data_IF_509387820545
#
_entry.id   IF_509387820545
#
_cell.length_a   1.000
_cell.length_b   1.000
_cell.length_c   1.000
_cell.angle_alpha   90.00
_cell.angle_beta   90.00
_cell.angle_gamma   90.00
#
_symmetry.space_group_name_H-M   'P 1'
#
loop_
_entity.id
_entity.type
_entity.pdbx_description
1 polymer ?
#
# COMPACT_ATOMS: atom_id res chain seq x y z
N UNK A 1 -9.66 14.22 -68.98
CA UNK A 1 -10.35 14.80 -68.04
C UNK A 1 -9.26 15.44 -66.63
N UNK A 2 -9.05 16.87 -66.85
CA UNK A 2 -7.75 17.15 -65.82
C UNK A 2 -8.57 17.79 -64.92
N UNK A 3 -8.07 17.20 -64.08
CA UNK A 3 -8.56 17.71 -62.56
C UNK A 3 -7.56 18.59 -62.20
N UNK A 4 -8.11 19.87 -62.02
CA UNK A 4 -7.61 21.30 -61.49
C UNK A 4 -6.31 21.16 -60.47
N UNK A 5 -5.48 21.70 -60.57
CA UNK A 5 -4.89 22.04 -59.05
C UNK A 5 -5.09 22.09 -57.86
N UNK A 6 -6.39 22.72 -58.12
CA UNK A 6 -6.64 23.45 -57.03
C UNK A 6 -7.99 22.72 -56.23
N UNK A 7 -8.30 21.26 -57.23
CA UNK A 7 -8.84 20.48 -56.24
C UNK A 7 -8.03 19.27 -55.55
N UNK A 8 -7.14 19.41 -56.60
CA UNK A 8 -6.18 18.76 -55.67
C UNK A 8 -5.76 18.53 -54.31
N UNK A 9 -5.82 20.29 -54.02
CA UNK A 9 -4.99 20.91 -52.76
C UNK A 9 -6.47 21.33 -51.96
N UNK A 10 -7.43 20.92 -52.41
CA UNK A 10 -8.77 21.17 -51.26
C UNK A 10 -9.24 19.44 -51.03
N UNK A 11 -8.79 18.56 -51.84
CA UNK A 11 -8.67 17.11 -51.37
C UNK A 11 -8.11 16.65 -50.23
N UNK A 12 -6.66 17.25 -50.39
CA UNK A 12 -5.34 16.99 -49.81
C UNK A 12 -5.17 17.75 -48.37
N UNK A 13 -6.04 18.60 -48.53
CA UNK A 13 -6.46 19.46 -46.95
C UNK A 13 -7.59 18.70 -46.28
N UNK A 14 -8.46 18.40 -46.92
CA UNK A 14 -9.77 17.91 -46.30
C UNK A 14 -9.43 16.10 -46.01
N UNK A 15 -8.21 15.62 -46.69
CA UNK A 15 -7.93 14.20 -45.91
C UNK A 15 -7.09 14.97 -44.97
N UNK A 16 -6.52 15.89 -44.83
CA UNK A 16 -5.50 16.08 -43.50
C UNK A 16 -6.19 16.58 -42.42
N UNK A 17 -7.22 17.11 -42.38
CA UNK A 17 -8.48 17.34 -41.54
C UNK A 17 -9.09 16.71 -41.02
N UNK A 18 -9.22 15.30 -41.39
CA UNK A 18 -9.64 14.27 -40.84
C UNK A 18 -8.88 12.95 -39.87
N UNK A 19 -7.43 13.45 -40.25
CA UNK A 19 -6.67 12.94 -39.61
C UNK A 19 -6.37 13.18 -37.99
N UNK A 20 -7.06 14.21 -37.99
CA UNK A 20 -6.55 15.01 -36.70
C UNK A 20 -7.66 14.89 -35.97
N UNK A 21 -8.83 14.43 -36.24
CA UNK A 21 -10.05 14.02 -35.32
C UNK A 21 -9.74 12.45 -34.79
N UNK A 22 -9.03 11.70 -35.43
CA UNK A 22 -8.99 10.28 -35.22
C UNK A 22 -7.53 9.96 -34.00
N UNK A 23 -6.78 11.04 -33.56
CA UNK A 23 -5.26 10.79 -32.92
C UNK A 23 -6.03 11.09 -31.56
N UNK A 24 -6.89 11.89 -31.55
CA UNK A 24 -7.55 12.72 -29.86
C UNK A 24 -8.99 11.59 -29.20
N UNK A 25 -8.51 10.60 -28.75
CA UNK A 25 -9.81 9.75 -28.65
C UNK A 25 -10.74 10.04 -27.59
N UNK A 26 -11.43 10.92 -27.81
CA UNK A 26 -12.46 11.61 -27.06
C UNK A 26 -12.72 11.42 -25.38
N UNK A 27 -12.14 11.84 -24.79
CA UNK A 27 -12.62 11.88 -23.18
C UNK A 27 -13.91 12.54 -22.65
N UNK A 28 -14.95 12.44 -23.53
CA UNK A 28 -16.33 12.67 -22.94
C UNK A 28 -16.98 11.42 -22.58
N UNK A 29 -17.58 11.78 -21.24
CA UNK A 29 -18.53 10.58 -20.43
C UNK A 29 -17.63 10.31 -19.26
N UNK A 30 -17.89 9.36 -18.50
CA UNK A 30 -17.56 8.75 -17.26
C UNK A 30 -17.77 9.59 -15.43
N UNK A 31 -17.17 8.74 -14.55
CA UNK A 31 -17.86 9.49 -13.49
C UNK A 31 -16.46 9.80 -13.16
N UNK A 32 -16.33 11.12 -11.90
CA UNK A 32 -15.26 11.59 -11.46
C UNK A 32 -14.53 11.05 -10.82
N UNK A 33 -12.94 10.64 -10.48
CA UNK A 33 -11.94 10.24 -9.91
C UNK A 33 -10.98 10.62 -9.34
N UNK A 34 -10.07 10.53 -8.40
CA UNK A 34 -9.31 11.13 -7.19
C UNK A 34 -8.17 10.86 -7.91
N UNK A 35 -7.06 11.54 -7.92
CA UNK A 35 -5.53 11.48 -8.88
C UNK A 35 -4.64 10.92 -7.47
N UNK A 36 -3.73 10.47 -7.73
CA UNK A 36 -2.38 9.80 -6.29
C UNK A 36 -2.31 11.45 -5.88
N UNK A 37 -2.64 12.84 -6.48
CA UNK A 37 -1.55 14.49 -6.58
C UNK A 37 -3.03 14.93 -5.15
N UNK A 38 -4.20 14.09 -5.05
CA UNK A 38 -5.47 14.19 -4.32
C UNK A 38 -6.23 15.47 -5.05
N UNK A 39 -5.96 15.46 -6.26
CA UNK A 39 -7.18 16.04 -7.23
C UNK A 39 -8.52 15.61 -7.92
N UNK A 40 -9.30 16.43 -7.59
CA UNK A 40 -10.81 15.61 -8.51
C UNK A 40 -10.09 15.58 -10.00
N UNK A 41 -10.79 14.37 -10.72
CA UNK A 41 -10.45 14.83 -12.37
C UNK A 41 -12.03 14.44 -12.69
N UNK A 42 -12.45 15.34 -13.66
CA UNK A 42 -13.69 14.78 -14.02
C UNK A 42 -14.34 13.36 -14.63
N UNK A 43 -12.83 13.02 -15.03
CA UNK A 43 -12.84 11.32 -15.58
C UNK A 43 -12.08 10.79 -15.74
N UNK A 44 -11.97 9.47 -15.67
CA UNK A 44 -10.12 8.78 -15.45
C UNK A 44 -9.45 8.49 -16.77
N UNK A 45 -10.30 9.11 -18.20
CA UNK A 45 -9.83 9.67 -19.30
C UNK A 45 -8.25 10.61 -19.10
N UNK A 46 -9.32 11.79 -18.63
CA UNK A 46 -8.94 13.06 -18.41
C UNK A 46 -7.34 13.15 -17.17
N UNK A 47 -7.70 11.91 -16.35
CA UNK A 47 -6.53 12.49 -15.40
C UNK A 47 -5.19 11.16 -15.68
N UNK A 48 -5.78 10.13 -16.54
CA UNK A 48 -4.57 9.29 -17.16
C UNK A 48 -4.10 10.20 -18.16
N UNK A 49 -4.62 11.24 -19.26
CA UNK A 49 -4.27 11.67 -20.25
C UNK A 49 -3.03 13.07 -20.08
N UNK A 50 -3.55 13.53 -18.12
CA UNK A 50 -2.47 13.95 -17.66
C UNK A 50 -1.24 13.32 -17.01
N UNK A 51 -1.03 12.17 -17.00
CA UNK A 51 0.29 11.46 -16.31
C UNK A 51 -0.30 10.99 -15.15
N UNK A 52 -1.46 10.90 -14.42
CA UNK A 52 -2.22 10.85 -13.45
C UNK A 52 -2.27 9.73 -12.95
N UNK A 53 -2.01 8.94 -11.97
CA UNK A 53 -2.86 7.40 -11.50
C UNK A 53 -4.24 8.07 -10.80
N UNK A 54 -4.82 7.12 -10.65
CA UNK A 54 -6.22 7.07 -10.31
C UNK A 54 -5.70 6.66 -8.62
N UNK A 55 -6.43 7.16 -7.55
CA UNK A 55 -6.21 6.56 -6.05
C UNK A 55 -7.46 6.42 -6.08
N UNK A 56 -8.79 6.67 -6.68
CA UNK A 56 -9.47 5.89 -6.10
C UNK A 56 -10.98 6.61 -7.22
N UNK A 57 -11.74 5.99 -7.36
CA UNK A 57 -13.31 5.87 -8.33
C UNK A 57 -14.06 6.90 -7.80
N UNK A 58 -13.77 8.03 -7.17
CA UNK A 58 -14.60 8.71 -6.51
C UNK A 58 -14.27 10.23 -6.64
N UNK A 59 -14.50 11.37 -6.21
CA UNK A 59 -14.19 12.71 -6.03
C UNK A 59 -13.43 12.73 -4.71
N UNK A 60 -11.84 13.39 -4.81
CA UNK A 60 -11.43 13.36 -3.56
C UNK A 60 -12.18 14.18 -2.47
N UNK A 61 -11.09 14.20 -1.22
CA UNK A 61 -10.40 13.07 -0.91
C UNK A 61 -10.70 11.65 -0.59
N UNK A 62 -10.25 10.72 -1.42
CA UNK A 62 -10.34 9.19 -1.19
C UNK A 62 -10.31 9.03 0.18
N UNK A 63 -11.13 9.94 1.17
CA UNK A 63 -12.54 8.95 1.75
C UNK A 63 -13.35 7.80 1.81
N UNK A 64 -12.86 6.70 2.35
CA UNK A 64 -13.46 5.53 2.01
C UNK A 64 -14.79 5.73 3.03
N UNK A 65 -15.75 5.30 2.14
CA UNK A 65 -17.42 5.44 3.05
C UNK A 65 -18.00 3.92 3.25
N UNK A 66 -16.54 3.89 4.42
CA UNK A 66 -17.20 2.73 4.60
C UNK A 66 -18.11 2.84 6.07
N UNK A 67 -19.01 2.45 6.11
CA UNK A 67 -19.86 2.36 7.56
C UNK A 67 -19.49 1.13 8.43
N UNK A 68 -18.48 1.77 9.21
CA UNK A 68 -18.04 0.75 10.49
C UNK A 68 -18.91 0.90 11.63
N UNK A 69 -19.04 0.18 12.11
CA UNK A 69 -19.34 0.38 13.71
C UNK A 69 -18.55 1.15 14.81
N UNK A 70 -18.77 2.00 15.65
CA UNK A 70 -17.72 2.40 16.66
C UNK A 70 -17.63 0.90 17.46
N UNK A 71 -17.41 0.43 17.75
CA UNK A 71 -17.05 -1.12 18.84
C UNK A 71 -15.46 -0.55 18.76
N UNK A 72 -14.93 -0.88 19.61
CA UNK A 72 -13.30 -0.63 20.37
C UNK A 72 -13.05 -2.12 20.06
N UNK A 73 -12.69 -3.00 19.15
CA UNK A 73 -12.06 -4.03 19.33
C UNK A 73 -10.72 -3.80 18.36
N UNK A 74 -9.25 -3.58 19.27
CA UNK A 74 -8.32 -2.64 18.62
C UNK A 74 -7.37 -3.85 17.47
N UNK A 75 -6.84 -3.37 16.05
CA UNK A 75 -6.30 -4.21 15.41
C UNK A 75 -4.94 -3.82 15.27
N UNK A 76 -3.89 -4.28 14.42
CA UNK A 76 -2.91 -3.82 14.07
C UNK A 76 -2.58 -4.09 12.64
N UNK A 77 -2.30 -2.97 12.18
CA UNK A 77 -2.79 -3.12 10.82
C UNK A 77 -1.69 -3.20 10.10
N UNK A 78 -1.39 -4.53 8.62
CA UNK A 78 0.24 -4.68 7.91
C UNK A 78 0.97 -3.39 8.07
N UNK A 79 0.63 -2.31 8.06
CA UNK A 79 1.10 -0.77 7.65
C UNK A 79 1.62 -0.69 9.02
N UNK A 80 1.58 -0.91 9.99
CA UNK A 80 1.93 -0.78 11.50
C UNK A 80 1.21 0.27 12.17
N UNK A 81 -0.17 0.78 11.71
CA UNK A 81 -0.71 1.04 12.66
C UNK A 81 -1.61 1.21 13.20
N UNK A 82 -2.72 1.71 14.19
CA UNK A 82 -3.33 0.89 15.43
C UNK A 82 -4.79 1.60 14.91
N UNK A 83 -5.77 0.50 14.47
CA UNK A 83 -7.24 0.89 13.96
C UNK A 83 -7.75 0.24 15.27
N UNK A 84 -8.94 1.35 15.18
CA UNK A 84 -9.70 1.21 16.38
C UNK A 84 -10.72 -0.37 16.12
N UNK A 85 -10.87 -0.55 15.43
CA UNK A 85 -11.72 -1.93 14.94
C UNK A 85 -11.13 -2.48 13.72
N UNK A 86 -11.55 -3.98 13.11
CA UNK A 86 -11.09 -4.57 11.79
C UNK A 86 -11.28 -4.05 10.69
N UNK A 87 -12.80 -3.08 10.52
CA UNK A 87 -13.76 -2.59 9.60
C UNK A 87 -13.04 -1.56 9.03
N UNK A 88 -12.25 -0.60 10.53
CA UNK A 88 -11.75 0.55 10.17
C UNK A 88 -10.24 0.39 9.45
N UNK A 89 -9.50 -0.73 10.10
CA UNK A 89 -8.57 -1.03 8.78
C UNK A 89 -8.14 -1.81 7.88
N UNK A 90 -9.77 -2.70 7.14
CA UNK A 90 -9.57 -2.87 6.11
C UNK A 90 -10.27 -1.58 5.09
N UNK A 91 -11.00 -0.49 5.46
CA UNK A 91 -11.16 0.74 5.45
C UNK A 91 -10.18 1.33 4.84
N UNK A 92 -8.86 1.90 5.42
CA UNK A 92 -8.12 2.13 5.15
C UNK A 92 -7.01 1.09 4.38
N UNK A 93 -7.98 0.07 3.50
CA UNK A 93 -7.11 -0.36 2.31
C UNK A 93 -5.37 -1.31 3.29
N UNK A 94 -5.40 -1.92 4.68
CA UNK A 94 -4.71 -2.38 5.07
C UNK A 94 -5.20 -4.56 5.83
N UNK A 95 -3.79 -4.83 5.34
CA UNK A 95 -4.00 -5.94 6.30
C UNK A 95 -4.37 -6.18 7.48
N UNK A 96 -4.95 -7.27 8.33
CA UNK A 96 -4.43 -7.10 9.79
C UNK A 96 -3.28 -7.90 9.91
N UNK A 97 -2.14 -7.65 10.82
CA UNK A 97 -1.24 -7.94 11.12
C UNK A 97 -1.21 -8.84 12.54
N UNK A 98 -2.15 -8.33 13.46
CA UNK A 98 -2.50 -8.89 14.64
C UNK A 98 -3.41 -7.75 15.41
N UNK A 99 -4.55 -9.35 16.01
CA UNK A 99 -6.00 -8.60 16.69
C UNK A 99 -5.79 -7.62 18.12
N UNK A 100 -4.58 -6.89 17.88
CA UNK A 100 -4.25 -6.20 19.30
C UNK A 100 -3.79 -4.52 18.78
N UNK A 101 -3.66 -3.97 19.11
CA UNK A 101 -2.64 -2.84 19.26
C UNK A 101 -1.79 -3.05 18.70
N UNK A 102 -1.08 -2.19 17.67
CA UNK A 102 0.45 -1.79 17.44
C UNK A 102 1.38 -1.60 18.32
N UNK A 103 2.75 -2.03 18.68
CA UNK A 103 3.29 -3.07 17.68
C UNK A 103 2.47 -4.58 18.12
N UNK A 104 2.67 -5.44 16.38
CA UNK A 104 2.13 -6.99 17.30
C UNK A 104 3.29 -7.54 18.26
N UNK A 105 3.53 -7.21 19.08
CA UNK A 105 4.68 -7.58 20.81
C UNK A 105 3.59 -9.12 20.56
N UNK A 106 3.98 -10.51 20.44
CA UNK A 106 3.47 -11.51 21.11
C UNK A 106 3.66 -10.76 22.82
N UNK A 107 2.28 -11.05 23.17
CA UNK A 107 1.80 -11.57 24.50
C UNK A 107 3.07 -12.88 25.46
N UNK A 108 3.98 -12.25 25.13
CA UNK A 108 4.65 -13.53 25.90
C UNK A 108 4.73 -13.63 27.12
N UNK A 109 3.81 -13.86 27.72
CA UNK A 109 4.17 -14.94 28.93
C UNK A 109 5.20 -15.70 28.96
N UNK A 110 6.10 -15.11 29.71
CA UNK A 110 7.91 -15.65 30.23
C UNK A 110 7.51 -15.53 31.59
N UNK A 111 7.94 -17.42 32.10
CA UNK A 111 8.98 -16.81 33.77
C UNK A 111 9.70 -16.09 33.65
N UNK A 112 9.85 -15.42 35.02
CA UNK A 112 11.20 -14.84 35.41
C UNK A 112 12.10 -15.90 36.00
N UNK A 113 12.59 -16.94 35.45
CA UNK A 113 13.50 -18.06 35.42
C UNK A 113 15.25 -17.63 34.99
N UNK A 114 15.89 -17.44 35.46
CA UNK A 114 17.02 -17.34 35.06
C UNK A 114 18.13 -18.18 34.54
N UNK A 115 17.59 -18.28 33.30
CA UNK A 115 18.37 -19.32 32.57
C UNK A 115 19.13 -18.55 31.19
N UNK A 116 19.76 -17.74 31.18
CA UNK A 116 20.41 -17.15 29.98
C UNK A 116 20.71 -17.47 28.73
N UNK A 117 20.32 -17.25 27.53
CA UNK A 117 20.41 -17.29 25.95
C UNK A 117 21.46 -16.67 25.45
N UNK A 118 22.38 -16.72 24.21
CA UNK A 118 22.72 -16.07 23.78
C UNK A 118 21.96 -16.05 22.17
N UNK A 119 21.15 -14.85 21.43
CA UNK A 119 20.82 -15.19 20.46
C UNK A 119 21.43 -15.24 19.56
N UNK A 120 20.50 -15.42 18.16
CA UNK A 120 21.82 -14.82 16.96
C UNK A 120 22.05 -13.12 16.62
N UNK A 121 21.29 -12.52 17.25
CA UNK A 121 21.15 -11.06 17.39
C UNK A 121 23.04 -10.47 18.22
N UNK A 122 23.47 -11.58 18.69
CA UNK A 122 24.72 -11.50 19.45
C UNK A 122 24.09 -11.07 21.19
N UNK A 123 22.91 -10.71 21.54
CA UNK A 123 22.28 -9.94 22.77
C UNK A 123 21.77 -11.89 23.60
N UNK A 124 22.07 -11.46 24.82
CA UNK A 124 21.89 -12.18 25.68
C UNK A 124 20.39 -11.75 26.28
N UNK A 125 19.59 -13.15 26.06
CA UNK A 125 18.20 -12.77 27.18
C UNK A 125 18.50 -14.13 28.20
N UNK A 126 17.55 -13.21 29.13
CA UNK A 126 17.67 -13.98 30.80
C UNK A 126 16.77 -14.99 30.31
N UNK A 127 15.72 -15.48 29.43
CA UNK A 127 15.63 -16.76 29.09
C UNK A 127 15.40 -17.35 28.06
N UNK A 128 14.99 -18.42 27.29
CA UNK A 128 14.72 -18.88 25.65
C UNK A 128 13.23 -18.20 25.37
N UNK A 129 12.49 -18.25 26.47
CA UNK A 129 11.39 -17.50 26.02
C UNK A 129 11.49 -15.91 25.87
N UNK A 130 11.96 -15.27 26.02
CA UNK A 130 12.09 -13.98 26.17
C UNK A 130 13.28 -13.44 25.10
N UNK A 131 14.05 -14.71 24.55
CA UNK A 131 14.55 -15.03 23.44
C UNK A 131 13.33 -14.80 22.09
N UNK A 132 13.02 -16.29 22.48
CA UNK A 132 11.91 -16.15 21.55
C UNK A 132 10.45 -14.98 21.23
N UNK A 133 10.42 -14.62 22.58
CA UNK A 133 9.54 -13.30 22.57
C UNK A 133 9.94 -12.03 21.51
N UNK A 134 11.24 -12.10 21.72
CA UNK A 134 11.64 -10.85 21.04
C UNK A 134 11.53 -11.12 19.23
N UNK A 135 11.52 -12.50 18.91
CA UNK A 135 11.19 -12.78 17.37
C UNK A 135 13.56 -13.35 17.40
N UNK A 136 13.65 -13.56 18.30
CA UNK A 136 15.03 -13.81 18.01
C UNK A 136 15.48 -15.23 18.24
N UNK A 137 15.73 -16.02 17.60
CA UNK A 137 16.28 -17.48 17.55
C UNK A 137 17.39 -18.02 18.27
N UNK A 138 17.75 -18.57 19.43
CA UNK A 138 18.84 -19.14 20.29
C UNK A 138 19.83 -19.85 19.50
N UNK A 139 20.97 -18.52 19.45
CA UNK A 139 21.99 -19.38 19.14
C UNK A 139 22.92 -20.22 19.89
N UNK A 140 23.05 -20.40 21.00
CA UNK A 140 23.70 -20.97 22.21
C UNK A 140 23.53 -21.33 23.33
N UNK A 141 23.88 -22.02 24.66
CA UNK A 141 23.07 -21.74 26.01
C UNK A 141 24.29 -20.93 26.52
N UNK A 142 23.61 -20.26 27.44
CA UNK A 142 24.26 -19.44 28.13
C UNK A 142 24.47 -17.95 27.63
N UNK A 143 25.68 -17.36 28.53
CA UNK A 143 25.40 -15.46 28.02
C UNK A 143 26.01 -15.12 26.51
N UNK A 144 25.93 -14.45 25.71
CA UNK A 144 26.82 -13.89 24.65
C UNK A 144 28.38 -13.66 25.43
N UNK A 145 29.13 -13.82 25.02
CA UNK A 145 29.79 -14.40 23.02
C UNK A 145 29.52 -15.77 23.43
N UNK A 146 29.61 -16.87 22.28
CA UNK A 146 29.09 -17.98 22.69
C UNK A 146 30.26 -18.68 22.48
N UNK A 147 30.37 -19.50 23.50
CA UNK A 147 32.09 -20.32 23.53
C UNK A 147 32.17 -21.20 22.99
N UNK A 148 32.48 -21.62 21.42
CA UNK A 148 32.74 -23.13 21.07
C UNK A 148 33.94 -23.62 21.47
N UNK A 149 34.01 -24.80 22.23
CA UNK A 149 34.71 -25.44 23.40
C UNK A 149 35.27 -26.37 22.16
N UNK A 150 36.26 -26.36 21.63
CA UNK A 150 37.17 -26.59 21.12
C UNK A 150 37.93 -26.11 19.64
N UNK A 151 38.79 -25.05 20.13
CA UNK A 151 39.71 -24.89 18.87
C UNK A 151 41.03 -24.36 19.73
#
# INVERSE_FOLDING_TARGET
>A
MNISLAALVILSCYLQINQVQSQYGSCYGGQPVCGINGRTYRNECVARRRGITIACRRRCPCRSDCICTAEYQPVCGGNGQTYSNSCMARCAGTTIACRRRCPCRSDCICTEEYQPVCGENGQTYSNSCKARCAGVRVQCPWRCPCFVIGK
#
